data_IF_622714282002
#
_entry.id   IF_622714282002
#
_cell.length_a   1.000
_cell.length_b   1.000
_cell.length_c   1.000
_cell.angle_alpha   90.00
_cell.angle_beta   90.00
_cell.angle_gamma   90.00
#
_symmetry.space_group_name_H-M   'P 1'
#
loop_
_entity.id
_entity.type
_entity.pdbx_description
1 polymer ?
#
# COMPACT_ATOMS: atom_id res chain seq x y z
N UNK A 1 -52.16 4.01 23.59
CA UNK A 1 -51.86 5.28 24.58
C UNK A 1 -52.38 5.88 26.08
N UNK A 2 -53.29 5.29 25.87
CA UNK A 2 -53.97 6.10 27.44
C UNK A 2 -53.29 5.60 28.72
N UNK A 3 -53.31 4.44 28.59
CA UNK A 3 -52.58 3.15 29.51
C UNK A 3 -51.29 3.63 29.88
N UNK A 4 -50.42 4.09 28.90
CA UNK A 4 -49.20 4.59 28.72
C UNK A 4 -49.22 6.37 29.55
N UNK A 5 -50.25 7.25 28.92
CA UNK A 5 -50.35 8.22 30.13
C UNK A 5 -51.15 7.93 31.26
N UNK A 6 -51.53 7.29 31.69
CA UNK A 6 -52.43 6.80 33.23
C UNK A 6 -51.03 6.41 34.58
N UNK A 7 -49.85 5.66 33.43
CA UNK A 7 -48.67 4.90 34.09
C UNK A 7 -47.88 5.92 34.16
N UNK A 8 -47.73 7.06 33.52
CA UNK A 8 -46.70 8.24 33.74
C UNK A 8 -47.05 8.99 35.40
N UNK A 9 -48.61 9.12 35.55
CA UNK A 9 -48.27 9.97 36.79
C UNK A 9 -48.27 9.32 37.61
N UNK A 10 -48.23 8.19 37.88
CA UNK A 10 -47.95 7.36 39.37
C UNK A 10 -46.67 7.16 39.21
N UNK A 11 -45.96 7.55 40.80
CA UNK A 11 -44.22 6.89 40.82
C UNK A 11 -44.04 5.54 40.32
N UNK A 12 -44.45 4.14 40.50
CA UNK A 12 -44.30 3.14 40.36
C UNK A 12 -43.97 3.18 38.25
N UNK A 13 -44.82 3.51 37.68
CA UNK A 13 -45.12 3.82 36.40
C UNK A 13 -43.97 4.87 35.83
N UNK A 14 -43.84 5.99 36.62
CA UNK A 14 -42.31 6.69 35.97
C UNK A 14 -40.83 5.69 36.18
N UNK A 15 -41.09 5.11 37.22
CA UNK A 15 -39.92 4.10 37.27
C UNK A 15 -39.58 3.28 36.39
N UNK A 16 -40.59 2.47 36.09
CA UNK A 16 -40.69 1.96 34.37
C UNK A 16 -40.67 2.51 33.21
N UNK A 17 -40.84 3.67 33.35
CA UNK A 17 -40.57 4.65 31.83
C UNK A 17 -38.98 5.02 31.43
N UNK A 18 -38.39 5.24 32.96
CA UNK A 18 -36.78 5.98 33.24
C UNK A 18 -36.24 4.09 33.00
N UNK A 19 -36.21 3.21 33.62
CA UNK A 19 -35.83 1.97 33.28
C UNK A 19 -36.26 1.56 31.84
N UNK A 20 -36.98 1.74 31.32
CA UNK A 20 -37.13 1.17 29.62
C UNK A 20 -36.25 2.12 29.19
N UNK A 21 -36.07 3.71 28.73
CA UNK A 21 -35.42 4.64 28.29
C UNK A 21 -34.01 4.62 29.14
N UNK A 22 -33.67 3.74 29.78
CA UNK A 22 -32.44 3.96 30.24
C UNK A 22 -31.64 2.66 29.74
N UNK A 23 -32.37 1.92 29.75
CA UNK A 23 -31.64 0.34 29.01
C UNK A 23 -32.08 0.54 26.64
N UNK A 24 -33.11 1.97 26.82
CA UNK A 24 -32.93 1.88 25.27
C UNK A 24 -31.67 2.54 24.81
N UNK A 25 -31.24 3.75 26.02
CA UNK A 25 -30.00 4.61 25.67
C UNK A 25 -28.52 3.53 25.29
N UNK A 26 -28.42 2.78 26.60
CA UNK A 26 -27.41 1.99 26.46
C UNK A 26 -27.46 0.86 25.46
N UNK A 27 -28.56 0.44 24.79
CA UNK A 27 -28.75 -0.66 23.69
C UNK A 27 -28.49 0.25 22.57
N UNK A 28 -29.04 2.00 22.58
CA UNK A 28 -28.63 2.41 21.25
C UNK A 28 -26.88 2.82 21.20
N UNK A 29 -26.35 2.97 22.17
CA UNK A 29 -25.14 3.17 22.30
C UNK A 29 -24.04 2.00 21.73
N UNK A 30 -24.70 1.22 22.24
CA UNK A 30 -24.17 -0.72 21.95
C UNK A 30 -24.35 -0.27 20.20
N UNK A 31 -25.56 -0.60 19.71
CA UNK A 31 -25.58 -0.86 18.27
C UNK A 31 -24.75 -0.09 17.85
N UNK A 32 -24.58 1.98 17.84
CA UNK A 32 -24.21 2.42 17.70
C UNK A 32 -22.49 2.05 17.44
N UNK A 33 -22.30 1.69 18.60
CA UNK A 33 -20.49 1.81 18.52
C UNK A 33 -19.93 0.46 17.71
N UNK A 34 -21.45 -1.08 17.58
CA UNK A 34 -20.94 -1.99 16.91
C UNK A 34 -21.06 -1.31 15.71
N UNK A 35 -21.88 -0.68 14.80
CA UNK A 35 -22.02 -0.11 13.52
C UNK A 35 -20.89 0.83 12.81
N UNK A 36 -20.55 1.57 13.77
CA UNK A 36 -19.02 2.36 13.37
C UNK A 36 -17.70 1.71 13.68
N UNK A 37 -17.62 0.57 14.62
CA UNK A 37 -16.40 -0.11 14.34
C UNK A 37 -16.65 -1.16 13.21
N UNK A 38 -17.74 -1.79 12.93
CA UNK A 38 -17.70 -2.95 12.04
C UNK A 38 -17.19 -2.17 10.99
N UNK A 39 -17.57 -0.97 10.09
CA UNK A 39 -17.17 0.04 9.40
C UNK A 39 -15.68 0.04 9.18
N UNK A 40 -14.99 0.26 9.99
CA UNK A 40 -13.95 0.84 10.45
C UNK A 40 -13.02 -0.66 10.32
N UNK A 41 -13.66 -2.08 10.66
CA UNK A 41 -13.08 -3.44 11.14
C UNK A 41 -12.94 -3.59 9.32
N UNK A 42 -13.84 -3.10 8.16
CA UNK A 42 -13.77 -3.50 7.10
C UNK A 42 -13.03 -2.74 6.30
N UNK A 43 -13.07 -1.26 6.11
CA UNK A 43 -12.12 -0.66 5.88
C UNK A 43 -10.52 -0.97 6.21
N UNK A 44 -10.24 -1.30 7.87
CA UNK A 44 -9.22 -2.16 7.67
C UNK A 44 -8.94 -3.31 7.54
N UNK A 45 -9.25 -4.41 7.23
CA UNK A 45 -9.70 -5.20 6.16
C UNK A 45 -9.25 -5.11 5.05
N UNK A 46 -9.35 -4.38 4.67
CA UNK A 46 -9.64 -3.96 3.39
C UNK A 46 -8.16 -3.39 2.89
N UNK A 47 -7.87 -2.48 3.41
CA UNK A 47 -6.21 -2.44 3.86
C UNK A 47 -5.23 -3.39 3.37
N UNK A 48 -5.51 -4.14 4.31
CA UNK A 48 -4.54 -5.47 4.99
C UNK A 48 -5.06 -6.50 3.48
N UNK A 49 -6.15 -6.74 3.36
CA UNK A 49 -6.25 -8.40 2.19
C UNK A 49 -6.30 -8.10 0.83
N UNK A 50 -6.89 -6.51 0.67
CA UNK A 50 -7.57 -6.16 -0.55
C UNK A 50 -6.02 -4.77 -1.52
N UNK A 51 -6.32 -3.56 -0.91
CA UNK A 51 -5.98 -2.65 -1.55
C UNK A 51 -4.39 -2.67 -1.86
N UNK A 52 -3.67 -2.66 -0.43
CA UNK A 52 -2.02 -2.59 -0.10
C UNK A 52 -1.59 -3.94 -1.38
N UNK A 53 -2.01 -5.11 -1.23
CA UNK A 53 -1.76 -5.78 -2.06
C UNK A 53 -1.81 -5.84 -3.91
N UNK A 54 -2.84 -4.92 -3.62
CA UNK A 54 -3.24 -4.38 -5.40
C UNK A 54 -1.83 -3.54 -5.45
N UNK A 55 -1.81 -2.79 -4.79
CA UNK A 55 -1.01 -1.38 -4.88
C UNK A 55 0.45 -2.31 -5.14
N UNK A 56 1.17 -3.32 -4.59
CA UNK A 56 2.29 -3.81 -4.55
C UNK A 56 2.11 -4.72 -5.49
N UNK A 57 1.20 -5.36 -6.17
CA UNK A 57 1.23 -5.89 -8.03
C UNK A 57 1.34 -5.24 -9.04
N UNK A 58 0.56 -3.97 -9.04
CA UNK A 58 0.84 -2.81 -10.20
C UNK A 58 1.95 -2.62 -9.69
N UNK A 59 2.91 -2.04 -8.75
CA UNK A 59 3.92 -2.11 -8.40
C UNK A 59 5.37 -2.87 -9.31
N UNK A 60 4.27 -4.34 -8.79
CA UNK A 60 5.23 -5.18 -9.46
C UNK A 60 5.02 -5.40 -10.95
N UNK A 61 3.75 -4.96 -11.66
CA UNK A 61 3.53 -5.67 -13.24
C UNK A 61 4.57 -3.80 -13.60
N UNK A 62 4.63 -2.97 -13.21
CA UNK A 62 5.77 -1.92 -14.08
C UNK A 62 7.41 -2.48 -13.69
N UNK A 63 7.63 -3.30 -12.81
CA UNK A 63 9.05 -3.34 -12.33
C UNK A 63 8.88 -4.79 -13.11
N UNK A 64 8.21 -5.97 -13.50
CA UNK A 64 8.57 -7.02 -14.32
C UNK A 64 8.54 -6.53 -15.58
N UNK A 65 7.67 -5.68 -16.14
CA UNK A 65 7.86 -5.35 -17.43
C UNK A 65 9.13 -4.21 -17.73
N UNK A 66 9.79 -3.55 -16.87
CA UNK A 66 10.71 -2.65 -16.98
C UNK A 66 11.99 -3.54 -17.30
N UNK A 67 12.27 -4.73 -16.13
CA UNK A 67 13.36 -5.71 -15.81
C UNK A 67 13.58 -6.28 -17.44
N UNK A 68 12.26 -6.91 -17.82
CA UNK A 68 11.99 -7.24 -19.02
C UNK A 68 13.14 -6.93 -20.05
N UNK A 69 12.32 -5.24 -20.50
CA UNK A 69 12.86 -4.62 -21.68
C UNK A 69 14.61 -4.14 -21.20
N UNK A 70 14.92 -4.21 -19.90
CA UNK A 70 16.05 -4.07 -19.84
C UNK A 70 17.21 -5.69 -20.14
N UNK A 71 16.86 -7.12 -19.90
CA UNK A 71 17.00 -8.09 -19.94
C UNK A 71 16.53 -8.49 -21.71
N UNK A 72 15.71 -7.80 -22.57
CA UNK A 72 15.88 -7.76 -23.80
C UNK A 72 17.06 -6.81 -24.20
N UNK A 73 16.70 -5.83 -23.94
CA UNK A 73 18.20 -4.99 -24.76
C UNK A 73 19.94 -5.72 -24.15
N UNK A 74 19.80 -5.86 -22.41
CA UNK A 74 21.32 -6.63 -22.48
C UNK A 74 21.68 -8.01 -23.32
N UNK A 75 20.63 -8.78 -23.44
CA UNK A 75 20.36 -9.80 -24.63
C UNK A 75 21.02 -9.50 -25.99
N UNK A 76 20.48 -8.45 -26.60
CA UNK A 76 20.70 -8.41 -27.87
C UNK A 76 22.02 -7.53 -27.96
N UNK A 77 21.71 -6.46 -27.51
CA UNK A 77 23.73 -6.49 -27.36
C UNK A 77 24.82 -7.38 -26.76
N UNK A 78 24.32 -8.28 -26.38
CA UNK A 78 25.52 -9.83 -26.39
C UNK A 78 25.64 -10.21 -27.82
N UNK A 79 24.67 -9.78 -28.84
CA UNK A 79 24.64 -10.58 -30.05
C UNK A 79 23.90 -11.97 -30.06
N UNK A 80 24.20 -13.28 -31.45
CA UNK A 80 23.89 -13.80 -31.44
C UNK A 80 24.24 -14.80 -30.12
N UNK A 81 25.34 -15.08 -29.64
CA UNK A 81 25.80 -15.82 -28.28
C UNK A 81 24.46 -15.02 -27.24
N UNK A 82 23.07 -15.08 -26.76
CA UNK A 82 23.08 -14.32 -25.88
C UNK A 82 22.91 -15.51 -24.73
N UNK A 83 23.29 -14.54 -23.42
CA UNK A 83 23.55 -15.62 -22.44
C UNK A 83 22.13 -16.88 -21.80
N UNK A 84 22.10 -17.75 -21.78
CA UNK A 84 20.89 -18.28 -21.49
C UNK A 84 20.17 -17.66 -20.13
N UNK A 85 20.71 -16.95 -19.41
CA UNK A 85 20.32 -16.85 -18.05
C UNK A 85 19.67 -15.37 -18.46
N UNK A 86 19.91 -14.73 -19.35
CA UNK A 86 19.49 -13.46 -19.60
C UNK A 86 17.70 -13.71 -20.71
N UNK A 87 18.31 -14.54 -20.82
CA UNK A 87 16.81 -14.72 -21.18
C UNK A 87 15.58 -15.35 -20.65
N UNK A 88 16.42 -16.41 -20.11
CA UNK A 88 15.37 -16.97 -18.72
C UNK A 88 14.96 -15.87 -17.55
N UNK A 89 15.86 -14.94 -17.55
CA UNK A 89 15.10 -13.48 -16.75
C UNK A 89 14.34 -12.98 -17.80
N UNK A 90 14.78 -12.64 -18.76
CA UNK A 90 13.10 -11.91 -19.51
C UNK A 90 11.81 -12.68 -19.08
N UNK A 91 11.98 -13.95 -20.18
CA UNK A 91 10.43 -15.31 -20.01
C UNK A 91 9.85 -15.05 -18.75
N UNK A 92 10.89 -15.23 -17.43
CA UNK A 92 10.39 -14.99 -16.23
C UNK A 92 9.51 -13.74 -15.72
N UNK A 93 10.02 -12.41 -16.38
CA UNK A 93 9.47 -10.96 -16.17
C UNK A 93 8.22 -10.87 -16.91
N UNK A 94 8.23 -11.47 -18.34
CA UNK A 94 6.97 -11.47 -19.37
C UNK A 94 5.67 -12.27 -18.02
N UNK A 95 6.32 -13.25 -17.97
CA UNK A 95 5.59 -14.59 -17.44
C UNK A 95 4.61 -13.66 -15.92
N UNK A 96 5.55 -13.25 -15.71
CA UNK A 96 5.02 -12.13 -13.79
C UNK A 96 4.11 -11.39 -14.21
N UNK A 97 5.02 -10.38 -15.22
CA UNK A 97 4.25 -9.38 -15.86
C UNK A 97 2.26 -9.87 -15.94
N UNK A 98 2.35 -10.62 -16.99
CA UNK A 98 1.25 -11.43 -17.56
C UNK A 98 0.28 -12.48 -15.91
N UNK A 99 0.92 -12.58 -15.42
CA UNK A 99 0.25 -13.55 -14.12
C UNK A 99 -0.46 -12.44 -13.13
N UNK A 100 0.28 -11.11 -12.95
CA UNK A 100 -0.21 -9.96 -11.98
C UNK A 100 -1.18 -9.35 -12.62
N UNK A 101 -0.92 -8.93 -14.11
CA UNK A 101 -2.34 -8.16 -14.82
C UNK A 101 -3.49 -9.20 -14.70
N UNK A 102 -3.31 -10.37 -15.00
CA UNK A 102 -4.60 -11.66 -14.98
C UNK A 102 -5.18 -11.27 -13.28
N UNK A 103 -4.34 -10.85 -12.06
CA UNK A 103 -4.97 -11.43 -10.67
C UNK A 103 -5.37 -9.88 -10.54
N UNK A 104 -4.76 -8.69 -11.29
CA UNK A 104 -5.45 -7.48 -11.26
C UNK A 104 -6.77 -6.90 -11.68
N UNK A 105 -6.65 -8.15 -13.27
CA UNK A 105 -8.00 -7.79 -13.38
C UNK A 105 -9.14 -8.54 -12.75
N UNK A 106 -9.02 -9.82 -12.18
CA UNK A 106 -9.97 -10.42 -11.25
C UNK A 106 -10.01 -9.49 -10.16
N UNK A 107 -9.36 -8.54 -9.18
CA UNK A 107 -9.61 -8.09 -8.04
C UNK A 107 -9.51 -6.34 -8.41
N UNK A 108 -9.35 -5.76 -9.34
CA UNK A 108 -9.79 -4.32 -9.76
C UNK A 108 -11.02 -4.58 -9.78
N UNK A 109 -11.69 -3.76 -8.48
CA UNK A 109 -13.08 -2.88 -8.53
C UNK A 109 -13.26 -2.61 -9.76
N UNK A 110 -14.72 -1.46 -9.51
CA UNK A 110 -15.80 -1.22 -10.11
C UNK A 110 -14.59 0.40 -10.85
N UNK A 111 -13.57 0.45 -10.37
CA UNK A 111 -12.64 1.72 -11.13
C UNK A 111 -12.25 1.54 -11.89
N UNK A 112 -12.96 2.66 -12.85
CA UNK A 112 -12.34 2.77 -14.69
C UNK A 112 -11.29 2.88 -14.92
N UNK A 113 -10.37 3.72 -14.28
CA UNK A 113 -8.87 4.19 -14.62
C UNK A 113 -8.01 2.70 -14.35
N UNK A 114 -8.04 1.89 -13.53
CA UNK A 114 -7.39 1.09 -13.08
C UNK A 114 -8.01 -0.25 -14.44
N UNK A 115 -8.71 -0.55 -14.22
CA UNK A 115 -9.27 -1.23 -15.95
C UNK A 115 -9.00 -0.74 -16.99
N UNK A 116 -8.51 0.73 -17.30
CA UNK A 116 -8.58 0.99 -18.64
C UNK A 116 -6.72 1.02 -18.81
N UNK A 117 -6.38 0.98 -17.63
CA UNK A 117 -4.88 0.81 -17.94
C UNK A 117 -4.17 -1.13 -17.91
N UNK A 118 -4.97 -1.82 -17.13
CA UNK A 118 -4.89 -3.47 -17.06
C UNK A 118 -5.26 -3.62 -18.79
N UNK A 119 -6.38 -3.11 -19.49
CA UNK A 119 -6.60 -3.21 -20.69
C UNK A 119 -5.64 -3.34 -21.61
N UNK A 120 -5.12 -2.08 -21.53
CA UNK A 120 -3.99 -1.63 -22.64
C UNK A 120 -2.93 -2.41 -22.77
N UNK A 121 -2.12 -2.89 -21.12
CA UNK A 121 -1.42 -3.67 -20.52
C UNK A 121 -1.09 -4.90 -21.32
N UNK A 122 -2.83 -5.65 -20.75
CA UNK A 122 -3.42 -7.12 -21.63
C UNK A 122 -3.29 -6.76 -23.26
N UNK A 123 -3.49 -5.61 -24.24
CA UNK A 123 -3.21 -5.20 -25.15
C UNK A 123 -1.80 -5.68 -25.86
N UNK A 124 -1.00 -4.80 -25.25
CA UNK A 124 0.39 -4.16 -25.67
C UNK A 124 1.10 -4.98 -25.27
N UNK A 125 1.28 -5.70 -24.23
CA UNK A 125 2.30 -6.76 -24.17
C UNK A 125 2.84 -8.20 -24.82
N UNK A 126 1.61 -8.87 -25.60
CA UNK A 126 1.61 -9.52 -26.14
C UNK A 126 2.20 -8.78 -27.74
N UNK A 127 2.15 -7.82 -28.24
CA UNK A 127 2.86 -7.04 -29.26
C UNK A 127 4.50 -6.66 -29.16
N UNK A 128 4.31 -6.16 -27.88
CA UNK A 128 6.09 -5.91 -27.14
C UNK A 128 6.66 -7.33 -27.60
N UNK A 129 6.06 -8.23 -26.89
CA UNK A 129 6.79 -9.75 -27.03
C UNK A 129 7.23 -10.35 -28.09
N UNK A 130 6.20 -10.00 -29.25
CA UNK A 130 6.53 -10.68 -30.65
C UNK A 130 7.56 -9.43 -31.39
N UNK A 131 7.78 -8.38 -31.14
CA UNK A 131 8.71 -7.61 -31.28
C UNK A 131 9.86 -7.58 -30.83
N UNK A 132 9.96 -8.17 -30.04
CA UNK A 132 11.26 -8.32 -29.32
C UNK A 132 11.89 -10.13 -29.57
N UNK A 133 10.57 -11.21 -30.06
CA UNK A 133 11.30 -12.29 -30.71
C UNK A 133 11.78 -11.90 -32.19
N UNK A 134 10.98 -11.35 -32.82
CA UNK A 134 11.63 -10.97 -33.74
C UNK A 134 12.82 -10.22 -34.10
N UNK A 135 13.24 -9.25 -33.56
CA UNK A 135 14.47 -8.33 -33.16
C UNK A 135 15.87 -9.64 -33.15
N UNK A 136 15.17 -10.44 -31.65
CA UNK A 136 16.21 -11.75 -31.74
C UNK A 136 16.34 -12.35 -32.48
N UNK A 137 15.84 -13.10 -33.19
CA UNK A 137 15.58 -14.32 -34.71
C UNK A 137 16.78 -13.42 -35.70
N UNK A 138 15.83 -12.09 -35.84
CA UNK A 138 17.27 -10.83 -36.52
C UNK A 138 18.73 -10.73 -36.34
N UNK A 139 18.72 -10.87 -34.71
CA UNK A 139 20.06 -10.38 -34.49
C UNK A 139 21.11 -11.63 -34.47
N UNK A 140 20.06 -12.82 -34.39
CA UNK A 140 21.02 -14.29 -34.82
C UNK A 140 21.56 -14.34 -35.86
N UNK A 141 21.02 -13.73 -37.28
CA UNK A 141 21.07 -13.52 -38.29
C UNK A 141 22.21 -12.87 -38.43
N UNK A 142 22.62 -11.95 -38.13
CA UNK A 142 23.27 -10.67 -37.99
C UNK A 142 22.75 -9.54 -39.28
N UNK A 143 21.46 -9.81 -38.97
CA UNK A 143 20.79 -8.62 -39.74
C UNK A 143 20.71 -7.43 -38.97
N UNK A 144 20.90 -6.25 -39.87
CA UNK A 144 20.76 -5.21 -38.94
C UNK A 144 19.10 -4.94 -38.59
N UNK A 145 18.34 -5.33 -39.27
CA UNK A 145 16.86 -5.06 -38.84
C UNK A 145 16.31 -5.13 -37.57
N UNK A 146 17.23 -6.17 -36.73
CA UNK A 146 16.79 -6.69 -35.37
C UNK A 146 16.84 -5.04 -34.67
N UNK A 147 17.87 -4.49 -34.78
CA UNK A 147 18.29 -3.29 -34.13
C UNK A 147 16.66 -2.12 -33.75
N UNK A 148 16.28 -2.14 -35.36
CA UNK A 148 14.92 -1.30 -35.67
C UNK A 148 13.79 -2.25 -34.62
N UNK A 149 13.53 -3.22 -34.92
CA UNK A 149 12.47 -4.08 -34.07
C UNK A 149 12.48 -3.99 -33.18
N UNK A 150 13.77 -3.77 -32.16
CA UNK A 150 14.65 -3.71 -30.71
C UNK A 150 13.87 -2.34 -30.34
N UNK A 151 14.48 -0.98 -31.13
CA UNK A 151 14.30 0.10 -30.82
C UNK A 151 12.79 0.47 -31.15
N UNK A 152 11.71 -0.19 -31.71
CA UNK A 152 10.11 -0.32 -31.68
C UNK A 152 10.21 -0.54 -30.36
N UNK A 153 9.82 -1.89 -30.55
CA UNK A 153 9.60 -2.66 -28.94
C UNK A 153 9.85 -1.56 -27.78
N UNK A 154 10.84 -1.30 -27.64
CA UNK A 154 11.54 -0.25 -26.53
C UNK A 154 10.77 0.88 -26.40
N UNK A 155 10.07 1.29 -27.76
CA UNK A 155 9.34 2.73 -28.02
C UNK A 155 8.49 2.26 -27.31
N UNK A 156 7.44 0.94 -27.75
CA UNK A 156 6.58 0.81 -27.32
C UNK A 156 6.43 0.77 -25.60
N UNK A 157 7.06 0.18 -25.03
CA UNK A 157 7.56 -0.05 -23.43
C UNK A 157 7.36 1.13 -22.74
N UNK A 158 8.58 2.42 -23.35
CA UNK A 158 8.55 3.14 -22.80
C UNK A 158 7.31 4.54 -22.21
N UNK A 159 6.97 4.65 -23.87
CA UNK A 159 5.86 5.05 -24.10
C UNK A 159 4.45 4.92 -24.20
N UNK A 160 3.93 3.36 -23.57
CA UNK A 160 2.49 2.88 -23.67
C UNK A 160 2.81 2.06 -21.93
N UNK A 161 3.43 0.66 -22.47
CA UNK A 161 3.35 -0.15 -21.33
C UNK A 161 3.43 0.61 -19.89
N UNK A 162 4.74 1.23 -19.25
CA UNK A 162 5.17 1.37 -18.33
C UNK A 162 5.40 3.15 -18.40
N UNK A 163 4.23 3.44 -18.72
CA UNK A 163 3.04 5.14 -18.32
C UNK A 163 2.03 4.42 -17.71
N UNK A 164 1.64 3.35 -18.59
CA UNK A 164 0.36 2.40 -18.33
C UNK A 164 0.56 1.64 -16.80
N UNK A 165 1.42 0.70 -16.68
CA UNK A 165 1.69 0.48 -15.29
C UNK A 165 1.94 1.02 -14.45
N UNK A 166 2.70 2.77 -14.87
CA UNK A 166 2.56 3.58 -13.58
C UNK A 166 1.38 4.24 -12.93
N UNK A 167 0.41 4.69 -14.19
CA UNK A 167 -0.89 5.02 -13.89
C UNK A 167 -2.00 3.61 -13.15
N UNK A 168 -1.34 2.80 -13.26
CA UNK A 168 -1.94 1.71 -12.66
C UNK A 168 -1.70 1.61 -11.19
N UNK A 169 -0.26 1.92 -10.93
CA UNK A 169 0.15 1.94 -9.63
C UNK A 169 -0.18 3.34 -9.04
N UNK A 170 -0.12 4.45 -9.34
CA UNK A 170 -0.84 5.20 -8.74
C UNK A 170 -2.36 5.28 -8.38
N UNK A 171 -2.56 4.73 -9.08
CA UNK A 171 -4.48 4.65 -9.11
C UNK A 171 -4.71 3.42 -7.56
N UNK A 172 -4.26 2.66 -7.53
CA UNK A 172 -4.40 1.47 -6.40
C UNK A 172 -3.64 2.34 -5.47
N UNK A 173 -2.25 3.21 -5.66
CA UNK A 173 -1.80 3.84 -4.38
C UNK A 173 -3.21 4.56 -3.64
N UNK A 174 -3.46 5.34 -4.98
CA UNK A 174 -4.44 6.54 -4.17
C UNK A 174 -5.80 5.69 -3.38
N UNK A 175 -6.27 4.40 -3.70
CA UNK A 175 -7.37 3.89 -3.38
C UNK A 175 -6.96 3.59 -1.89
N UNK A 176 -5.63 3.20 -1.56
CA UNK A 176 -5.25 2.71 -0.55
C UNK A 176 -5.09 3.82 0.73
N UNK A 177 -4.73 4.84 -0.03
CA UNK A 177 -5.06 6.28 0.86
C UNK A 177 -6.30 6.67 1.38
N UNK A 178 -7.35 6.38 0.32
CA UNK A 178 -8.40 6.49 0.62
C UNK A 178 -9.10 5.45 2.07
N UNK A 179 -9.09 4.13 1.60
CA UNK A 179 -9.59 3.20 3.05
C UNK A 179 -8.76 3.33 4.49
N UNK A 180 -7.43 3.83 3.80
CA UNK A 180 -6.84 4.16 5.02
C UNK A 180 -7.46 5.47 5.74
N UNK A 181 -7.55 6.36 5.62
CA UNK A 181 -8.42 7.83 5.78
C UNK A 181 -9.87 7.19 6.39
N UNK A 182 -10.67 6.53 5.94
CA UNK A 182 -11.71 5.65 6.02
C UNK A 182 -11.85 4.88 7.44
N UNK A 183 -10.40 4.40 7.77
CA UNK A 183 -9.95 3.44 8.72
C UNK A 183 -9.78 4.02 10.14
N UNK A 184 -9.38 4.86 9.89
CA UNK A 184 -9.20 6.23 10.83
C UNK A 184 -9.48 7.04 11.76
N UNK A 185 -10.95 7.59 10.59
CA UNK A 185 -12.08 8.28 11.31
C UNK A 185 -12.60 8.03 12.32
N UNK A 186 -13.06 9.10 13.16
CA UNK A 186 -13.52 8.80 14.82
C UNK A 186 -14.39 8.71 14.77
N UNK A 187 -15.11 7.54 16.22
CA UNK A 187 -16.37 6.95 15.99
C UNK A 187 -17.03 8.44 17.05
N UNK A 188 -17.32 9.62 16.02
CA UNK A 188 -18.24 10.49 17.12
C UNK A 188 -19.41 10.16 17.50
N UNK A 189 -20.26 9.32 16.42
CA UNK A 189 -21.50 9.08 16.66
C UNK A 189 -21.67 8.06 18.34
N UNK A 190 -20.51 7.49 18.42
CA UNK A 190 -20.69 6.57 19.18
C UNK A 190 -20.15 7.22 20.72
N UNK A 191 -19.03 8.45 20.87
CA UNK A 191 -18.48 9.22 22.18
C UNK A 191 -19.82 9.62 22.38
N UNK A 192 -20.55 10.39 20.86
CA UNK A 192 -21.58 11.37 21.85
C UNK A 192 -22.84 9.94 22.58
N UNK A 193 -23.27 9.20 21.84
CA UNK A 193 -24.00 8.05 22.10
C UNK A 193 -23.79 7.67 23.68
N UNK A 194 -22.60 7.38 23.68
CA UNK A 194 -21.90 6.89 25.37
C UNK A 194 -22.03 7.96 26.54
N UNK A 195 -21.70 9.36 25.88
CA UNK A 195 -21.48 10.22 27.15
C UNK A 195 -23.27 11.07 27.09
N UNK A 196 -24.54 10.69 26.61
CA UNK A 196 -25.44 10.92 26.84
C UNK A 196 -26.13 9.46 27.60
N UNK A 197 -25.49 8.37 27.18
CA UNK A 197 -26.09 7.02 27.92
C UNK A 197 -25.58 7.04 29.71
N UNK A 198 -24.16 7.78 29.30
CA UNK A 198 -23.83 7.76 30.88
C UNK A 198 -24.63 8.78 31.72
N UNK A 199 -24.75 10.33 31.12
CA UNK A 199 -25.47 11.47 31.37
C UNK A 199 -26.69 11.01 32.30
N UNK A 200 -27.55 10.60 31.35
CA UNK A 200 -28.82 9.89 31.73
C UNK A 200 -28.59 9.14 32.75
N UNK A 201 -28.10 7.66 33.22
CA UNK A 201 -27.64 6.95 33.97
C UNK A 201 -27.01 8.02 35.56
N UNK A 202 -26.76 8.62 35.32
CA UNK A 202 -25.94 9.50 36.44
C UNK A 202 -26.97 10.76 36.88
N UNK A 203 -27.58 10.93 36.03
CA UNK A 203 -28.73 11.98 36.41
C UNK A 203 -30.15 10.77 37.20
N UNK A 204 -30.50 9.42 36.53
CA UNK A 204 -31.31 8.44 37.14
C UNK A 204 -30.65 8.18 38.59
N UNK A 205 -28.97 8.10 38.63
CA UNK A 205 -28.84 7.56 40.23
C UNK A 205 -28.56 9.18 41.15
N UNK A 206 -28.62 10.59 40.67
CA UNK A 206 -28.93 11.75 41.47
C UNK A 206 -30.42 11.94 41.92
N UNK A 207 -31.28 11.37 41.03
CA UNK A 207 -33.03 11.68 41.25
C UNK A 207 -32.68 10.58 42.44
N UNK A 208 -32.65 9.40 41.87
CA UNK A 208 -32.75 8.64 43.09
C UNK A 208 -32.18 8.69 44.73
N UNK A 209 -30.97 9.18 44.43
CA UNK A 209 -30.52 9.56 45.41
C UNK A 209 -31.21 10.64 46.53
N UNK A 210 -31.48 11.77 45.52
CA UNK A 210 -31.93 12.96 46.25
C UNK A 210 -33.81 12.50 46.73
N UNK A 211 -34.12 11.44 46.21
CA UNK A 211 -35.71 11.30 46.62
C UNK A 211 -35.95 10.67 47.56
N UNK A 212 -34.89 9.27 47.96
CA UNK A 212 -34.84 8.05 48.36
C UNK A 212 -33.66 8.31 49.34
N UNK A 213 -33.06 8.74 49.33
CA UNK A 213 -32.17 8.90 50.41
C UNK A 213 -30.48 7.55 50.65
N UNK A 214 -31.19 6.71 49.94
CA UNK A 214 -30.53 5.77 49.37
C UNK A 214 -29.02 5.80 48.90
N UNK A 215 -28.05 4.91 49.01
CA UNK A 215 -26.79 5.46 48.47
C UNK A 215 -27.04 5.12 46.86
N UNK A 216 -26.50 3.73 47.14
CA UNK A 216 -26.34 3.03 45.58
C UNK A 216 -27.92 1.96 45.52
N UNK A 217 -28.37 1.70 43.82
CA UNK A 217 -28.52 0.73 42.95
C UNK A 217 -27.77 -0.10 42.48
N UNK A 218 -27.76 -1.15 42.87
CA UNK A 218 -26.63 -2.32 42.36
C UNK A 218 -26.84 -2.38 41.02
N UNK A 219 -27.99 -2.30 40.14
CA UNK A 219 -28.46 -2.54 38.63
C UNK A 219 -27.88 -1.63 38.24
N UNK A 220 -28.08 0.10 38.60
CA UNK A 220 -27.66 1.10 37.98
C UNK A 220 -26.07 1.63 38.19
N UNK A 221 -25.65 0.81 38.81
CA UNK A 221 -23.98 0.87 38.90
C UNK A 221 -23.44 0.06 38.10
N UNK A 222 -24.11 -1.14 37.75
CA UNK A 222 -23.30 -2.21 37.23
C UNK A 222 -23.60 -1.77 35.32
N UNK A 223 -24.89 -1.32 35.46
CA UNK A 223 -25.29 -0.24 34.25
C UNK A 223 -23.85 0.39 33.94
N UNK A 224 -23.93 1.42 34.68
CA UNK A 224 -23.05 2.40 34.89
C UNK A 224 -21.73 2.04 34.57
N UNK A 225 -21.05 0.94 35.23
CA UNK A 225 -19.56 0.62 34.92
C UNK A 225 -19.70 -0.04 33.71
N UNK A 226 -20.43 -0.89 32.97
CA UNK A 226 -20.60 -1.20 31.24
C UNK A 226 -20.60 -0.45 30.57
N UNK A 227 -20.95 0.88 30.96
CA UNK A 227 -20.86 1.99 29.65
C UNK A 227 -19.38 2.54 29.82
N UNK A 228 -19.13 2.68 31.27
CA UNK A 228 -17.89 3.02 31.26
C UNK A 228 -16.46 2.54 30.81
N UNK A 229 -16.75 0.87 31.38
CA UNK A 229 -15.82 0.41 30.57
C UNK A 229 -15.99 -0.12 28.91
N UNK A 230 -17.35 -0.38 28.58
CA UNK A 230 -17.14 0.03 27.25
C UNK A 230 -16.81 1.45 26.18
N UNK A 231 -16.71 2.77 26.65
CA UNK A 231 -16.43 3.74 26.31
C UNK A 231 -15.02 3.98 26.67
N UNK A 232 -14.53 3.13 27.51
CA UNK A 232 -12.89 3.14 27.69
C UNK A 232 -12.64 2.00 26.39
N UNK A 233 -13.12 1.49 26.68
CA UNK A 233 -12.58 -0.12 25.83
C UNK A 233 -12.64 0.46 24.08
N UNK A 234 -13.57 1.71 23.90
CA UNK A 234 -13.86 2.18 22.68
C UNK A 234 -12.79 3.20 22.61
N UNK A 235 -12.34 4.13 23.71
CA UNK A 235 -11.17 4.66 23.41
C UNK A 235 -9.84 3.91 23.06
N UNK A 236 -9.61 3.04 23.86
CA UNK A 236 -8.12 2.66 23.87
C UNK A 236 -7.90 2.15 22.59
N UNK A 237 -8.99 0.85 22.16
CA UNK A 237 -8.59 -0.31 21.49
C UNK A 237 -8.71 1.25 19.91
N UNK A 238 -9.37 2.36 19.78
CA UNK A 238 -9.46 3.33 18.54
C UNK A 238 -8.37 3.67 18.73
N UNK A 239 -7.40 4.39 20.05
CA UNK A 239 -6.40 4.82 20.14
C UNK A 239 -4.92 3.95 19.85
N UNK A 240 -5.16 2.71 19.94
CA UNK A 240 -4.36 1.39 19.64
C UNK A 240 -4.13 1.49 18.00
N UNK A 241 -5.44 1.41 17.60
CA UNK A 241 -6.26 1.12 16.01
C UNK A 241 -5.29 2.30 15.46
N UNK A 242 -5.42 3.33 15.38
CA UNK A 242 -5.06 4.70 14.94
C UNK A 242 -3.86 4.95 14.93
N UNK A 243 -3.18 4.36 15.90
CA UNK A 243 -1.27 4.64 15.74
C UNK A 243 -0.99 3.73 15.16
N UNK A 244 -1.35 2.20 15.55
CA UNK A 244 -0.85 0.92 14.43
C UNK A 244 -0.92 1.39 12.79
N UNK A 245 -2.34 1.77 12.46
CA UNK A 245 -2.38 2.56 10.82
C UNK A 245 -1.68 3.91 11.02
N UNK A 246 -1.42 5.09 11.55
CA UNK A 246 -0.38 5.93 11.48
C UNK A 246 0.91 4.81 11.10
N UNK A 247 1.79 4.49 11.74
CA UNK A 247 2.84 3.92 12.09
C UNK A 247 2.74 2.72 10.43
N UNK A 248 1.74 1.93 9.80
CA UNK A 248 1.57 1.42 8.65
C UNK A 248 1.70 2.42 7.60
N UNK A 249 1.05 3.72 7.86
CA UNK A 249 1.12 4.83 6.69
C UNK A 249 2.35 5.38 6.54
N UNK A 250 3.06 5.93 7.74
CA UNK A 250 3.84 6.85 7.57
C UNK A 250 5.26 5.87 7.05
N UNK A 251 5.29 5.13 7.91
CA UNK A 251 6.68 4.55 8.10
C UNK A 251 7.15 3.40 6.87
N UNK A 252 5.36 2.56 6.82
CA UNK A 252 5.66 1.15 5.98
C UNK A 252 4.99 2.17 4.76
N UNK A 253 3.66 2.77 4.30
CA UNK A 253 3.22 2.90 2.96
C UNK A 253 4.28 4.09 2.26
N UNK A 254 4.46 4.85 3.33
CA UNK A 254 5.50 5.90 2.46
C UNK A 254 6.62 5.55 2.33
N UNK A 255 7.15 4.82 2.96
CA UNK A 255 8.54 4.17 2.82
C UNK A 255 8.57 3.09 1.23
N UNK A 256 7.62 1.86 1.43
CA UNK A 256 7.44 1.63 0.48
C UNK A 256 7.06 2.34 -1.08
N UNK A 257 6.15 3.08 -0.92
CA UNK A 257 6.31 4.19 -1.94
C UNK A 257 7.60 5.01 -3.02
N UNK A 258 8.30 5.64 -1.62
CA UNK A 258 9.62 6.18 -1.95
C UNK A 258 10.72 4.78 -2.81
N UNK A 259 10.49 3.77 -2.02
CA UNK A 259 11.22 2.47 -2.67
C UNK A 259 10.98 1.86 -3.90
N UNK A 260 9.65 2.18 -4.18
CA UNK A 260 8.82 1.96 -5.33
C UNK A 260 9.55 2.88 -6.39
N UNK A 261 9.26 4.29 -6.53
CA UNK A 261 9.37 4.93 -7.14
C UNK A 261 10.88 5.06 -7.46
N UNK A 262 12.19 4.86 -6.36
CA UNK A 262 13.23 4.84 -6.86
C UNK A 262 13.87 3.51 -7.38
N UNK A 263 12.93 2.41 -7.18
CA UNK A 263 13.06 1.44 -8.42
C UNK A 263 12.71 1.45 -9.36
N UNK A 264 12.06 2.45 -10.10
CA UNK A 264 11.45 2.73 -11.02
C UNK A 264 12.28 3.52 -11.75
N UNK A 265 12.86 4.74 -10.95
CA UNK A 265 13.94 5.38 -11.70
C UNK A 265 15.36 4.43 -12.33
N UNK A 266 15.81 3.87 -11.98
CA UNK A 266 16.53 2.70 -11.43
C UNK A 266 16.55 2.02 -12.66
N UNK A 267 15.21 1.22 -12.74
CA UNK A 267 15.66 0.82 -14.32
C UNK A 267 14.93 1.46 -15.48
N UNK A 268 14.43 2.50 -15.51
CA UNK A 268 14.26 3.73 -16.51
C UNK A 268 16.21 3.68 -16.67
N UNK A 269 16.71 4.24 -15.55
CA UNK A 269 18.28 4.61 -16.29
C UNK A 269 19.05 3.55 -16.79
N UNK A 270 18.69 2.28 -16.36
CA UNK A 270 18.97 1.29 -16.70
C UNK A 270 18.76 0.88 -18.64
N UNK A 271 17.75 1.45 -18.75
CA UNK A 271 16.74 0.74 -20.10
C UNK A 271 17.68 1.74 -20.99
N UNK A 272 17.54 3.77 -20.53
CA UNK A 272 18.64 4.25 -21.14
C UNK A 272 19.87 3.94 -21.54
N UNK A 273 20.90 3.77 -20.62
CA UNK A 273 21.99 3.32 -20.56
C UNK A 273 22.48 2.07 -21.68
N UNK A 274 21.19 1.25 -21.55
CA UNK A 274 21.58 0.05 -22.99
C UNK A 274 21.08 0.76 -24.21
N UNK A 275 19.71 1.80 -24.07
CA UNK A 275 19.91 2.30 -25.18
C UNK A 275 20.97 3.63 -26.12
N UNK A 276 21.99 3.89 -25.23
CA UNK A 276 23.28 4.33 -25.56
C UNK A 276 24.02 3.54 -26.65
N UNK A 277 23.87 2.71 -26.21
CA UNK A 277 24.79 1.50 -26.83
C UNK A 277 24.45 0.78 -28.41
N UNK A 278 22.54 0.76 -27.80
CA UNK A 278 22.30 0.28 -29.34
C UNK A 278 21.74 1.14 -30.40
N UNK A 279 21.48 2.67 -30.02
CA UNK A 279 21.39 3.60 -30.76
C UNK A 279 22.39 4.36 -30.93
N UNK A 280 23.76 4.25 -30.43
CA UNK A 280 25.42 4.90 -30.96
C UNK A 280 24.87 6.63 -31.17
N UNK A 281 24.29 7.08 -30.90
CA UNK A 281 23.54 8.61 -31.02
C UNK A 281 23.00 8.85 -32.30
N UNK A 282 22.26 7.92 -32.61
CA UNK A 282 20.99 7.94 -33.28
C UNK A 282 20.40 9.02 -32.92
N UNK A 283 19.94 9.19 -32.37
CA UNK A 283 18.62 9.69 -31.47
C UNK A 283 19.03 10.84 -30.51
N UNK A 284 18.82 12.23 -30.94
CA UNK A 284 19.55 13.65 -30.44
C UNK A 284 18.26 13.42 -29.31
N UNK A 285 19.12 14.46 -28.23
CA UNK A 285 18.17 14.89 -27.16
C UNK A 285 17.36 16.34 -27.99
N UNK A 286 16.69 16.87 -27.07
CA UNK A 286 16.37 18.63 -27.94
C UNK A 286 16.73 19.25 -28.04
N UNK A 287 17.99 19.34 -28.03
CA UNK A 287 19.30 20.71 -28.38
C UNK A 287 19.80 19.94 -29.54
N UNK A 288 19.74 19.01 -30.37
CA UNK A 288 20.14 18.37 -31.67
C UNK A 288 21.39 18.51 -31.41
N UNK A 289 21.89 17.78 -30.43
CA UNK A 289 23.56 17.88 -30.34
C UNK A 289 24.04 16.50 -29.23
N UNK A 290 22.99 16.51 -27.86
CA UNK A 290 23.64 14.94 -26.66
C UNK A 290 22.91 13.83 -27.69
N UNK A 291 23.42 13.04 -27.00
CA UNK A 291 22.60 11.80 -27.09
C UNK A 291 21.57 11.96 -26.08
N UNK A 292 20.21 10.97 -26.71
CA UNK A 292 18.94 11.70 -25.72
C UNK A 292 19.00 10.72 -24.73
N UNK A 293 19.35 9.46 -24.60
CA UNK A 293 19.43 8.09 -23.84
C UNK A 293 20.56 8.81 -22.58
N UNK A 294 21.53 9.39 -23.14
CA UNK A 294 22.76 9.56 -22.22
C UNK A 294 21.96 10.74 -21.18
N UNK A 295 21.06 11.36 -21.94
CA UNK A 295 21.04 12.83 -21.34
C UNK A 295 19.46 12.29 -19.64
N UNK A 296 18.96 11.64 -20.38
CA UNK A 296 17.61 10.88 -19.87
C UNK A 296 18.33 9.93 -18.69
N UNK A 297 19.44 9.32 -19.13
CA UNK A 297 20.26 8.30 -17.90
C UNK A 297 20.05 8.97 -16.44
N UNK A 298 20.76 10.47 -17.27
CA UNK A 298 21.34 11.70 -16.00
C UNK A 298 20.18 12.20 -15.01
N UNK A 299 19.00 12.47 -15.98
CA UNK A 299 17.79 12.51 -15.25
C UNK A 299 17.37 11.84 -14.42
N UNK A 300 17.05 10.35 -14.48
CA UNK A 300 16.67 9.21 -14.30
C UNK A 300 17.56 8.83 -12.78
N UNK A 301 18.91 9.28 -13.05
CA UNK A 301 20.02 9.00 -11.68
C UNK A 301 19.71 9.91 -10.62
N UNK A 302 19.37 10.90 -11.56
CA UNK A 302 18.86 12.42 -10.16
C UNK A 302 17.65 11.94 -9.46
N UNK A 303 16.97 11.15 -9.92
CA UNK A 303 15.35 11.37 -9.42
C UNK A 303 15.58 9.80 -8.29
N UNK A 304 16.40 8.56 -8.97
CA UNK A 304 17.13 7.60 -8.19
C UNK A 304 17.55 8.22 -6.90
N UNK A 305 18.53 9.23 -7.40
CA UNK A 305 19.37 10.10 -5.97
C UNK A 305 18.44 10.78 -5.09
N UNK A 306 17.55 11.00 -5.08
CA UNK A 306 16.30 11.85 -4.38
C UNK A 306 15.54 11.06 -4.02
N UNK A 307 15.26 9.73 -4.38
CA UNK A 307 14.48 9.02 -4.16
C UNK A 307 15.05 8.33 -2.54
N UNK A 308 16.02 7.64 -2.80
CA UNK A 308 17.05 7.00 -2.24
C UNK A 308 17.16 7.93 -0.86
N UNK A 309 17.54 8.88 -0.52
CA UNK A 309 17.82 9.94 -0.21
C UNK A 309 16.86 10.02 0.63
N UNK A 310 15.68 10.47 0.56
CA UNK A 310 13.80 10.19 1.16
C UNK A 310 13.90 8.83 1.93
N UNK A 311 14.35 7.67 0.74
CA UNK A 311 14.30 6.50 1.44
C UNK A 311 14.58 6.10 2.99
N UNK A 312 16.13 6.58 2.99
CA UNK A 312 16.77 6.58 3.72
C UNK A 312 16.32 7.37 5.27
N UNK A 313 15.45 8.64 4.83
CA UNK A 313 14.87 9.12 6.51
C UNK A 313 13.83 8.61 6.62
N UNK A 314 12.50 7.95 5.97
CA UNK A 314 11.73 6.67 6.34
C UNK A 314 11.93 5.58 6.66
N UNK A 315 13.27 4.99 6.82
CA UNK A 315 13.74 3.63 7.28
C UNK A 315 13.80 3.88 8.94
N UNK A 316 12.98 2.68 9.69
CA UNK A 316 13.12 3.16 10.95
C UNK A 316 14.24 1.97 11.78
N UNK A 317 14.67 1.26 10.99
CA UNK A 317 16.17 0.40 11.87
C UNK A 317 17.18 0.40 10.80
N UNK A 318 18.24 -0.47 11.27
CA UNK A 318 18.90 -0.81 10.18
C UNK A 318 18.50 -1.86 9.24
N UNK A 319 17.80 -2.61 9.19
CA UNK A 319 17.23 -3.28 8.48
C UNK A 319 16.30 -3.17 7.00
N UNK A 320 16.37 -2.06 7.28
CA UNK A 320 15.86 -1.05 6.16
C UNK A 320 17.04 -0.04 5.92
N UNK A 321 17.66 0.62 6.50
CA UNK A 321 18.67 1.34 6.41
C UNK A 321 19.60 1.18 5.66
N UNK A 322 20.11 -0.48 5.86
CA UNK A 322 21.28 -1.04 5.16
C UNK A 322 21.50 -1.32 3.60
N UNK A 323 20.21 -1.50 3.61
CA UNK A 323 19.59 -1.95 1.77
C UNK A 323 19.67 -0.93 1.03
N UNK A 324 19.14 0.30 1.52
CA UNK A 324 19.32 1.64 0.92
C UNK A 324 20.16 2.38 0.78
N UNK A 325 21.49 1.87 1.72
CA UNK A 325 22.80 2.55 2.22
C UNK A 325 23.57 2.29 0.47
N UNK A 326 23.33 0.61 0.77
CA UNK A 326 24.25 -0.19 -0.29
C UNK A 326 23.44 0.19 -1.47
N UNK A 327 22.44 0.39 -1.99
CA UNK A 327 21.75 0.87 -3.26
C UNK A 327 22.66 2.05 -3.59
N UNK A 328 22.20 3.12 -2.66
CA UNK A 328 23.15 4.40 -2.92
C UNK A 328 24.54 4.29 -3.61
N UNK A 329 25.48 3.54 -2.56
CA UNK A 329 26.78 2.72 -3.29
C UNK A 329 27.43 2.67 -4.22
N UNK A 330 25.91 1.56 -4.53
CA UNK A 330 26.41 1.21 -6.11
C UNK A 330 25.26 1.66 -7.05
N UNK A 331 25.00 2.73 -6.79
CA UNK A 331 24.28 4.02 -7.51
C UNK A 331 25.95 4.78 -8.07
N UNK A 332 26.73 5.25 -6.94
CA UNK A 332 27.75 6.07 -7.11
C UNK A 332 28.95 5.21 -7.92
N UNK A 333 28.96 4.31 -7.24
CA UNK A 333 29.51 2.93 -8.61
C UNK A 333 29.58 3.28 -9.96
N UNK A 334 27.78 2.69 -10.23
CA UNK A 334 27.44 2.71 -11.44
C UNK A 334 27.68 3.95 -12.25
N UNK A 335 27.43 5.08 -11.87
CA UNK A 335 27.75 6.52 -12.37
C UNK A 335 29.03 6.81 -12.73
N UNK A 336 29.89 6.25 -11.76
CA UNK A 336 31.31 5.99 -12.04
C UNK A 336 31.72 5.32 -13.61
N UNK A 337 31.13 3.93 -13.27
CA UNK A 337 31.08 2.87 -14.72
C UNK A 337 30.44 3.48 -15.48
N UNK A 338 29.59 3.81 -15.92
CA UNK A 338 28.99 4.16 -16.72
C UNK A 338 29.72 5.76 -17.28
N UNK A 339 30.26 6.57 -16.84
CA UNK A 339 30.75 7.52 -17.30
C UNK A 339 32.44 6.91 -18.17
N UNK A 340 32.69 6.27 -17.72
CA UNK A 340 34.05 5.61 -17.96
C UNK A 340 33.51 4.71 -19.69
N UNK A 341 32.71 3.83 -19.25
CA UNK A 341 32.32 3.40 -20.82
C UNK A 341 31.68 4.70 -21.78
N UNK A 342 30.53 5.73 -21.21
CA UNK A 342 30.58 6.32 -22.12
C UNK A 342 32.13 7.11 -22.45
N UNK A 343 32.74 7.60 -22.56
CA UNK A 343 34.21 8.28 -22.47
C UNK A 343 34.89 6.89 -23.72
N UNK A 344 34.49 5.41 -23.46
CA UNK A 344 35.25 4.86 -24.52
C UNK A 344 34.36 4.52 -25.99
N UNK A 345 33.46 4.71 -25.78
CA UNK A 345 32.18 4.74 -26.77
C UNK A 345 31.97 5.94 -27.82
N UNK A 346 32.56 7.16 -27.16
CA UNK A 346 32.65 8.26 -27.83
C UNK A 346 33.77 8.83 -28.48
N UNK A 347 34.84 7.47 -27.84
CA UNK A 347 36.40 7.63 -28.59
C UNK A 347 36.32 6.68 -30.21
N UNK A 348 34.66 6.32 -30.27
CA UNK A 348 35.13 5.09 -31.06
C UNK A 348 34.95 3.93 -30.92
N UNK A 349 35.16 3.57 -30.40
CA UNK A 349 35.45 2.09 -29.60
C UNK A 349 34.60 1.24 -28.45
N UNK A 350 33.42 0.80 -29.36
CA UNK A 350 32.13 0.65 -29.18
C UNK A 350 32.65 -1.05 -28.51
N UNK A 351 33.62 -1.82 -29.66
CA UNK A 351 34.09 -2.65 -28.99
C UNK A 351 34.74 -3.15 -27.27
N UNK A 352 34.98 -2.15 -27.22
CA UNK A 352 35.91 -2.22 -25.67
C UNK A 352 34.58 -1.43 -24.52
N UNK A 353 33.73 -0.58 -24.66
CA UNK A 353 32.74 0.17 -23.97
C UNK A 353 31.77 -0.95 -23.73
N UNK A 354 31.26 -2.04 -24.80
CA UNK A 354 30.18 -2.72 -24.26
C UNK A 354 30.37 -3.79 -23.31
N UNK A 355 31.44 -4.55 -23.36
CA UNK A 355 31.43 -5.29 -22.26
C UNK A 355 31.99 -4.60 -20.20
N UNK A 356 32.04 -3.12 -20.08
CA UNK A 356 32.02 -2.31 -19.52
C UNK A 356 30.81 -1.97 -19.24
N UNK A 357 29.41 -1.81 -19.86
CA UNK A 357 28.15 -1.99 -19.78
C UNK A 357 27.05 -3.31 -19.29
N UNK A 358 27.58 -4.26 -20.08
CA UNK A 358 26.56 -5.56 -20.15
C UNK A 358 27.10 -6.49 -19.41
N UNK A 359 28.71 -6.32 -19.06
CA UNK A 359 29.32 -7.46 -18.05
C UNK A 359 30.06 -8.51 -19.18
N UNK A 360 31.06 -9.45 -19.00
CA UNK A 360 31.22 -10.27 -19.07
C UNK A 360 32.47 -11.35 -18.73
N UNK A 361 32.92 -12.31 -18.51
CA UNK A 361 33.93 -12.62 -17.64
C UNK A 361 34.90 -12.55 -16.88
N UNK A 362 35.71 -11.56 -17.98
CA UNK A 362 36.77 -10.47 -17.69
C UNK A 362 36.10 -9.04 -16.89
N UNK A 363 35.01 -8.75 -17.17
CA UNK A 363 34.25 -7.73 -16.77
C UNK A 363 33.15 -7.56 -15.84
N UNK A 364 33.84 -8.20 -14.82
CA UNK A 364 32.57 -8.36 -13.25
C UNK A 364 32.19 -7.11 -12.77
N UNK A 365 33.15 -5.90 -12.90
CA UNK A 365 33.02 -4.92 -12.32
C UNK A 365 32.22 -3.80 -13.32
N UNK A 366 31.51 -4.13 -14.01
CA UNK A 366 30.33 -3.95 -15.63
C UNK A 366 29.39 -2.43 -14.19
N UNK A 367 29.04 -1.80 -15.30
CA UNK A 367 27.60 -0.75 -15.29
C UNK A 367 26.81 -1.53 -14.46
N UNK A 368 26.46 -2.65 -15.25
CA UNK A 368 25.53 -3.69 -15.22
C UNK A 368 25.48 -4.49 -14.08
N UNK A 369 26.46 -5.08 -13.34
CA UNK A 369 27.04 -5.46 -12.04
C UNK A 369 26.40 -4.36 -11.11
N UNK A 370 26.72 -3.28 -11.20
CA UNK A 370 26.03 -2.10 -10.03
C UNK A 370 24.88 -1.88 -10.09
N UNK A 371 24.20 -1.93 -11.28
CA UNK A 371 22.99 -1.88 -11.71
C UNK A 371 21.87 -2.93 -10.62
N UNK A 372 22.51 -4.86 -10.76
CA UNK A 372 21.79 -5.34 -10.24
C UNK A 372 22.08 -5.66 -8.93
N UNK A 373 23.46 -4.60 -8.29
CA UNK A 373 23.31 -4.35 -7.12
C UNK A 373 22.44 -3.99 -6.39
N UNK A 374 22.03 -2.75 -6.83
CA UNK A 374 21.25 -1.41 -6.70
C UNK A 374 19.65 -2.21 -6.76
N UNK A 375 19.25 -3.24 -7.90
CA UNK A 375 18.32 -3.69 -8.32
C UNK A 375 17.62 -4.50 -6.50
N UNK A 376 18.73 -5.67 -6.60
CA UNK A 376 18.90 -6.75 -5.30
C UNK A 376 18.79 -5.82 -4.14
N UNK A 377 18.77 -4.56 -3.81
CA UNK A 377 19.28 -4.03 -3.09
C UNK A 377 18.09 -3.21 -2.21
N UNK A 378 17.62 -2.39 -3.47
CA UNK A 378 16.38 -2.13 -3.51
C UNK A 378 14.89 -2.93 -2.96
N UNK A 379 15.44 -4.20 -3.88
CA UNK A 379 14.17 -5.22 -3.38
C UNK A 379 14.19 -5.93 -2.11
N UNK A 380 15.29 -5.90 -1.40
CA UNK A 380 15.63 -6.58 0.47
C UNK A 380 14.89 -4.94 0.81
N UNK A 381 14.97 -3.69 0.81
CA UNK A 381 14.57 -3.02 1.51
C UNK A 381 13.09 -2.77 1.29
N UNK A 382 12.68 -3.09 -0.20
CA UNK A 382 11.06 -3.31 -0.03
C UNK A 382 10.33 -4.27 0.65
N UNK A 383 10.98 -5.39 0.52
CA UNK A 383 10.53 -7.17 1.25
C UNK A 383 10.62 -6.42 2.97
N UNK A 384 11.61 -5.49 3.50
CA UNK A 384 11.53 -5.54 4.68
C UNK A 384 10.43 -4.27 5.18
N UNK A 385 10.39 -3.58 4.13
CA UNK A 385 9.26 -2.50 4.91
C UNK A 385 7.52 -2.79 4.52
N UNK A 386 7.83 -3.80 3.10
CA UNK A 386 6.61 -4.82 3.07
C UNK A 386 5.86 -5.31 4.28
N UNK A 387 6.89 -5.99 5.12
CA UNK A 387 6.69 -6.88 6.47
C UNK A 387 6.20 -5.96 7.39
N UNK A 388 6.77 -4.87 7.77
CA UNK A 388 6.73 -4.03 8.41
C UNK A 388 5.69 -3.16 8.40
N UNK A 389 4.61 -3.17 7.35
CA UNK A 389 3.29 -2.32 7.04
C UNK A 389 2.34 -3.49 7.41
N UNK A 390 2.86 -4.98 6.92
CA UNK A 390 1.37 -5.71 7.04
C UNK A 390 1.42 -5.87 8.46
N UNK A 391 2.48 -6.00 9.12
CA UNK A 391 2.69 -6.10 11.24
C UNK A 391 1.64 -5.37 11.14
N UNK A 392 2.36 -3.91 11.09
CA UNK A 392 1.55 -2.94 12.24
C UNK A 392 0.07 -2.67 11.08
N UNK A 393 -0.57 -2.78 9.98
CA UNK A 393 -1.59 -3.03 9.51
C UNK A 393 -2.33 -3.70 10.15
N UNK A 394 -2.27 -5.11 10.55
CA UNK A 394 -2.78 -6.66 10.84
C UNK A 394 -2.79 -6.21 12.68
N UNK A 395 -1.89 -5.45 13.14
CA UNK A 395 -1.98 -5.25 14.62
C UNK A 395 -3.16 -3.89 14.66
N UNK A 396 -3.35 -2.99 14.05
CA UNK A 396 -4.27 -1.71 13.97
C UNK A 396 -5.71 -2.69 13.57
N UNK A 397 -5.69 -4.06 12.64
CA UNK A 397 -7.36 -4.31 12.53
C UNK A 397 -7.51 -5.37 13.66
N UNK A 398 -6.59 -6.01 14.63
CA UNK A 398 -6.30 -6.65 15.49
C UNK A 398 -7.27 -5.96 16.72
N UNK A 399 -6.86 -4.94 16.92
CA UNK A 399 -7.25 -4.14 17.76
C UNK A 399 -8.68 -3.26 18.00
N UNK A 400 -9.06 -3.77 16.81
CA UNK A 400 -10.91 -3.70 16.49
C UNK A 400 -11.55 -4.64 16.11
N UNK A 401 -10.73 -5.51 16.23
CA UNK A 401 -11.77 -6.77 15.67
C UNK A 401 -12.28 -6.99 17.29
N UNK A 402 -11.73 -7.20 18.86
CA UNK A 402 -12.56 -7.66 19.63
C UNK A 402 -13.42 -6.58 20.36
N UNK A 403 -13.07 -5.40 19.82
CA UNK A 403 -14.53 -4.18 19.81
C UNK A 403 -15.99 -4.49 19.62
N UNK A 404 -16.05 -5.36 18.07
CA UNK A 404 -17.94 -5.62 18.13
C UNK A 404 -18.39 -6.60 18.59
N UNK A 405 -17.51 -7.72 19.33
CA UNK A 405 -18.14 -8.90 19.83
C UNK A 405 -18.25 -8.18 21.58
N UNK A 406 -17.05 -7.39 22.31
CA UNK A 406 -17.36 -7.25 23.37
C UNK A 406 -18.09 -5.92 23.70
N UNK A 407 -18.44 -4.97 22.65
CA UNK A 407 -19.23 -3.66 22.58
C UNK A 407 -20.29 -4.71 22.49
N UNK A 408 -21.31 -5.40 21.61
CA UNK A 408 -22.17 -6.30 21.70
C UNK A 408 -22.98 -6.48 23.63
N UNK A 409 -22.10 -7.49 23.87
CA UNK A 409 -22.21 -8.17 25.09
C UNK A 409 -22.48 -7.34 26.01
N UNK A 410 -21.26 -6.13 26.29
CA UNK A 410 -21.44 -4.85 27.40
C UNK A 410 -22.63 -4.45 27.14
N UNK A 411 -23.28 -4.14 25.86
CA UNK A 411 -24.62 -3.47 25.99
C UNK A 411 -25.45 -4.22 26.41
N UNK A 412 -26.03 -5.69 25.85
CA UNK A 412 -26.65 -6.66 26.69
C UNK A 412 -26.69 -6.19 28.05
N UNK A 413 -25.12 -6.55 28.82
CA UNK A 413 -25.18 -6.78 30.17
C UNK A 413 -26.16 -5.27 30.73
N UNK A 414 -25.24 -3.91 30.61
CA UNK A 414 -25.38 -3.07 30.55
C UNK A 414 -27.38 -3.00 30.66
N UNK A 415 -28.04 -3.19 29.58
CA UNK A 415 -29.17 -2.77 29.19
C UNK A 415 -30.30 -4.00 30.58
N UNK A 416 -29.91 -5.22 30.51
CA UNK A 416 -30.18 -6.01 31.59
C UNK A 416 -29.81 -5.16 32.99
N UNK A 417 -28.65 -5.13 33.08
CA UNK A 417 -28.86 -4.38 34.86
C UNK A 417 -29.46 -3.34 34.93
N UNK A 418 -29.65 -1.96 33.61
CA UNK A 418 -30.67 -1.17 34.24
C UNK A 418 -32.10 -1.47 33.91
N UNK A 419 -32.66 -2.60 33.96
CA UNK A 419 -33.79 -3.40 33.92
C UNK A 419 -33.63 -3.88 35.64
N UNK A 420 -32.98 -4.70 35.59
CA UNK A 420 -33.15 -5.35 37.04
C UNK A 420 -32.75 -4.65 37.97
N UNK A 421 -31.96 -3.44 38.22
CA UNK A 421 -31.94 -2.13 39.09
C UNK A 421 -33.19 -1.37 38.90
N UNK A 422 -34.29 -1.75 38.41
CA UNK A 422 -35.61 -0.88 38.75
C UNK A 422 -36.36 -1.86 39.02
N UNK A 423 -36.47 -3.14 38.11
CA UNK A 423 -37.41 -4.50 38.53
C UNK A 423 -37.54 -4.49 40.03
N UNK A 424 -36.20 -4.52 40.55
CA UNK A 424 -35.59 -4.81 42.37
C UNK A 424 -36.09 -3.55 43.18
N UNK A 425 -36.58 -2.37 42.43
CA UNK A 425 -37.50 -1.55 43.29
C UNK A 425 -38.57 -1.02 43.25
N UNK A 426 -39.40 -2.16 41.87
CA UNK A 426 -40.93 -2.23 41.47
C UNK A 426 -41.52 -3.04 42.60
N UNK A 427 -40.64 -4.07 42.68
CA UNK A 427 -41.15 -5.28 43.46
C UNK A 427 -40.84 -4.49 45.88
N UNK A 428 -40.31 -3.70 45.70
CA UNK A 428 -40.63 -3.12 47.20
C UNK A 428 -41.54 -2.19 46.80
N UNK A 429 -42.68 -1.60 46.32
CA UNK A 429 -43.58 -1.00 46.38
C UNK A 429 -45.35 -1.77 46.47
N UNK A 430 -44.86 -2.99 46.12
CA UNK A 430 -46.05 -4.56 46.11
C UNK A 430 -46.04 -4.87 47.59
#
# INVERSE_FOLDING_TARGET
MERLRAAATTEPGRLRIIGAALAALVLLFGLVTVWEISARVGAADDVVGRSQPLSADAASIYRSLADADTASSSGFLAGADEPREVRERYEKDVSNASKLLVNAAANTGADEDSRKQIALLGEQLPRYTGLIEQARATNKQGLPLGGAYLRYANEQMSTQLLPAAQRLYEAETGRLYTDYDDARSLPLASIGTGLLALAALAWAQRRNYRRTNRVFNHGLAAATAASLVLLMWLAVGHTVARSELAVARSDGQESLKVLNDARIASLQARASENLTLIARGAVLAADNKSDKYDVDFTAEMKELDAGLAKAQKLADDSSGRDPVARAADGVKQWKQRHAAARETDLRGDYQAALPQVIGDKDHKDSSGASFDTVDASLEQAVAHEQKEFTRAARGGLGALGGLVTGSAALAVVGAAAALLGIGRRLSEYR
#
